data_IF_704363125345
#
_entry.id   IF_704363125345
#
_cell.length_a   1.000
_cell.length_b   1.000
_cell.length_c   1.000
_cell.angle_alpha   90.00
_cell.angle_beta   90.00
_cell.angle_gamma   90.00
#
_symmetry.space_group_name_H-M   'P 1'
#
loop_
_entity.id
_entity.type
_entity.pdbx_description
1 polymer ?
#
# COMPACT_ATOMS: atom_id res chain seq x y z
N UNK A 1 -9.29 2.57 -38.00
CA UNK A 1 -8.32 1.63 -37.29
C UNK A 1 -8.94 2.21 -36.16
N UNK A 2 -9.07 1.07 -34.96
CA UNK A 2 -9.75 1.19 -34.06
C UNK A 2 -8.90 1.66 -32.90
N UNK A 3 -9.24 2.15 -31.86
CA UNK A 3 -8.58 2.96 -30.88
C UNK A 3 -8.72 1.72 -29.86
N UNK A 4 -7.69 0.69 -29.95
CA UNK A 4 -7.24 -0.22 -28.84
C UNK A 4 -7.44 0.36 -27.10
N UNK A 5 -8.47 0.21 -27.10
CA UNK A 5 -8.75 1.04 -25.35
C UNK A 5 -7.35 -0.18 -24.33
N UNK A 6 -6.54 0.83 -24.00
CA UNK A 6 -5.51 0.69 -23.12
C UNK A 6 -5.81 0.88 -22.02
N UNK A 7 -6.22 -0.35 -20.93
CA UNK A 7 -6.36 -0.22 -19.71
C UNK A 7 -5.05 -0.44 -18.99
N UNK A 8 -4.43 0.19 -18.13
CA UNK A 8 -3.80 0.47 -17.15
C UNK A 8 -4.48 0.40 -15.35
N UNK A 9 -3.11 0.16 -14.73
CA UNK A 9 -3.50 0.21 -13.37
C UNK A 9 -3.69 1.78 -12.98
N UNK A 10 -4.58 2.39 -11.83
CA UNK A 10 -4.78 3.55 -11.76
C UNK A 10 -3.93 3.56 -9.96
N UNK A 11 -3.21 4.70 -10.19
CA UNK A 11 -2.51 5.11 -9.04
C UNK A 11 -3.81 5.29 -7.75
N UNK A 12 -4.40 6.35 -8.01
CA UNK A 12 -5.64 6.11 -7.37
C UNK A 12 -6.69 5.34 -6.87
N UNK A 13 -7.11 4.09 -7.20
CA UNK A 13 -7.28 3.38 -7.33
C UNK A 13 -6.74 2.49 -6.09
N UNK A 14 -5.60 2.10 -6.43
CA UNK A 14 -4.61 1.43 -5.68
C UNK A 14 -4.11 2.18 -4.26
N UNK A 15 -4.63 3.59 -4.13
CA UNK A 15 -4.22 4.51 -3.11
C UNK A 15 -5.67 4.10 -1.95
N UNK A 16 -6.73 4.65 -2.65
CA UNK A 16 -7.40 4.59 -2.07
C UNK A 16 -8.09 2.91 -1.67
N UNK A 17 -7.84 1.78 -2.48
CA UNK A 17 -7.99 0.65 -1.60
C UNK A 17 -7.03 0.05 -0.32
N UNK A 18 -5.40 0.59 -0.75
CA UNK A 18 -5.48 0.58 0.39
C UNK A 18 -4.92 1.00 1.72
N UNK A 19 -5.68 2.32 1.78
CA UNK A 19 -6.31 3.28 2.83
C UNK A 19 -7.37 2.60 3.12
N UNK A 20 -8.48 2.14 2.42
CA UNK A 20 -9.81 1.49 3.31
C UNK A 20 -9.02 0.04 4.20
N UNK A 21 -8.60 -0.51 3.38
CA UNK A 21 -8.13 -1.56 4.44
C UNK A 21 -7.30 -1.57 5.18
N UNK A 22 -6.78 -0.27 5.75
CA UNK A 22 -5.99 -0.20 6.88
C UNK A 22 -6.83 1.09 7.40
N UNK A 23 -7.88 1.15 7.26
CA UNK A 23 -8.29 2.16 8.37
C UNK A 23 -10.01 1.58 8.76
N UNK A 24 -10.27 0.43 7.97
CA UNK A 24 -11.33 -0.51 8.60
C UNK A 24 -10.68 -1.01 9.80
N UNK A 25 -11.90 -0.85 10.37
CA UNK A 25 -11.55 -1.29 11.69
C UNK A 25 -10.13 -2.45 11.81
N UNK A 26 -9.32 -2.54 13.04
CA UNK A 26 -8.52 -3.09 12.98
C UNK A 26 -8.70 -4.32 13.86
N UNK A 27 -8.32 -6.07 12.57
CA UNK A 27 -8.20 -7.11 13.39
C UNK A 27 -7.60 -6.82 14.84
N UNK A 28 -8.25 -7.89 15.84
CA UNK A 28 -7.85 -7.19 17.60
C UNK A 28 -6.75 -7.58 17.59
N UNK A 29 -5.73 -7.88 16.94
CA UNK A 29 -4.33 -8.01 16.85
C UNK A 29 -3.70 -6.41 16.48
N UNK A 30 -4.30 -6.27 15.68
CA UNK A 30 -3.89 -4.62 15.05
C UNK A 30 -4.50 -3.41 16.12
N UNK A 31 -4.96 -3.37 17.09
CA UNK A 31 -5.36 -2.61 17.47
C UNK A 31 -4.88 -1.25 18.17
N UNK A 32 -3.54 -1.75 18.27
CA UNK A 32 -3.03 -0.77 19.08
C UNK A 32 -1.78 0.11 17.93
N UNK A 33 -2.23 -0.13 16.49
CA UNK A 33 -1.59 0.55 14.90
C UNK A 33 -2.47 1.48 15.19
N UNK A 34 -2.10 2.65 15.84
CA UNK A 34 -2.29 4.45 15.26
C UNK A 34 -1.97 4.76 13.98
N UNK A 35 -3.18 5.04 12.81
CA UNK A 35 -2.81 5.45 12.23
C UNK A 35 -2.07 6.48 11.57
N UNK A 36 -1.26 6.27 10.74
CA UNK A 36 0.02 8.04 10.14
C UNK A 36 -0.20 7.63 8.87
N UNK A 37 -0.85 8.95 8.42
CA UNK A 37 -0.76 9.38 7.33
C UNK A 37 0.12 9.80 6.48
N UNK A 38 1.00 10.26 7.37
CA UNK A 38 2.85 11.03 6.95
C UNK A 38 2.98 9.92 5.98
N UNK A 39 3.58 8.53 6.99
CA UNK A 39 3.96 7.35 6.89
C UNK A 39 3.14 6.46 5.73
N UNK A 40 2.22 6.83 5.31
CA UNK A 40 1.14 6.14 4.00
C UNK A 40 1.04 6.80 3.30
N UNK A 41 1.58 8.41 3.27
CA UNK A 41 1.85 9.34 1.98
C UNK A 41 3.11 9.04 1.52
N UNK A 42 4.39 8.72 2.44
CA UNK A 42 5.74 8.62 1.86
C UNK A 42 5.61 7.19 0.97
N UNK A 43 5.23 6.35 1.68
CA UNK A 43 4.88 5.13 1.32
C UNK A 43 4.65 4.94 0.14
N UNK A 44 3.31 5.52 -0.35
CA UNK A 44 2.35 5.42 -1.67
C UNK A 44 3.51 6.40 -2.75
N UNK A 45 3.86 7.43 -2.40
CA UNK A 45 4.83 8.44 -3.11
C UNK A 45 5.90 7.57 -3.43
N UNK A 46 6.61 6.93 -2.81
CA UNK A 46 7.81 5.92 -3.58
C UNK A 46 7.30 4.02 -3.84
N UNK A 47 6.67 3.73 -3.67
CA UNK A 47 6.33 2.13 -4.24
C UNK A 47 4.86 2.75 -5.07
N UNK A 48 4.41 3.41 -5.73
CA UNK A 48 3.61 3.69 -6.81
C UNK A 48 5.03 4.54 -7.80
N UNK A 49 5.88 4.62 -7.78
CA UNK A 49 6.63 5.14 -8.81
C UNK A 49 7.04 4.30 -9.56
N UNK A 50 7.29 4.65 -10.90
CA UNK A 50 7.39 3.69 -12.07
C UNK A 50 8.41 2.91 -11.94
N UNK A 51 9.62 3.85 -12.10
CA UNK A 51 11.19 2.91 -11.49
C UNK A 51 10.69 1.72 -10.59
N UNK A 52 10.29 1.81 -9.59
CA UNK A 52 9.49 0.91 -8.57
C UNK A 52 8.62 -0.38 -8.88
N UNK A 53 7.33 0.01 -9.36
CA UNK A 53 6.35 -0.39 -9.94
C UNK A 53 6.47 -0.37 -11.57
N UNK A 54 6.84 -1.28 -12.28
CA UNK A 54 6.88 -1.19 -13.60
C UNK A 54 5.50 -1.60 -14.09
N UNK A 55 4.69 -2.68 -13.45
CA UNK A 55 3.20 -3.19 -13.92
C UNK A 55 2.33 -1.87 -14.14
N UNK A 56 2.48 -0.56 -13.54
CA UNK A 56 1.74 0.52 -13.61
C UNK A 56 2.53 1.29 -14.77
N UNK A 57 3.42 1.03 -15.35
CA UNK A 57 3.41 1.79 -17.24
C UNK A 57 3.32 0.37 -18.20
N UNK A 58 2.92 -0.72 -17.69
CA UNK A 58 2.35 -1.86 -18.98
C UNK A 58 0.74 -1.77 -18.87
N UNK A 59 0.54 -1.74 -20.12
CA UNK A 59 -0.83 -1.81 -20.94
C UNK A 59 -1.70 -3.61 -20.10
N UNK A 60 -3.09 -3.08 -19.80
CA UNK A 60 -3.58 -4.48 -19.84
C UNK A 60 -4.32 -4.68 -20.29
N UNK A 61 -4.50 -6.31 -20.85
CA UNK A 61 -5.43 -6.43 -22.31
C UNK A 61 -7.02 -6.31 -21.44
N UNK A 62 -7.08 -5.87 -20.50
CA UNK A 62 -8.47 -5.65 -19.97
C UNK A 62 -8.83 -5.19 -18.55
N UNK A 63 -9.84 -4.06 -18.63
CA UNK A 63 -9.87 -3.65 -17.22
C UNK A 63 -10.07 -4.57 -15.66
N UNK A 64 -10.75 -5.56 -16.08
CA UNK A 64 -10.60 -6.23 -14.73
C UNK A 64 -8.80 -7.15 -14.57
N UNK A 65 -7.87 -7.46 -15.54
CA UNK A 65 -6.66 -7.20 -15.67
C UNK A 65 -5.99 -6.07 -14.49
N UNK A 66 -6.75 -5.14 -15.03
CA UNK A 66 -6.25 -3.88 -14.23
C UNK A 66 -6.43 -3.56 -12.87
N UNK A 67 -7.90 -3.85 -12.71
CA UNK A 67 -8.32 -4.18 -11.57
C UNK A 67 -7.73 -5.42 -10.47
N UNK A 68 -7.17 -6.30 -10.93
CA UNK A 68 -6.50 -7.48 -10.58
C UNK A 68 -5.10 -6.83 -9.72
N UNK A 69 -4.59 -6.22 -10.46
CA UNK A 69 -2.90 -5.70 -10.07
C UNK A 69 -3.23 -4.37 -9.29
N UNK A 70 -4.52 -3.94 -9.50
CA UNK A 70 -4.68 -2.77 -8.72
C UNK A 70 -4.94 -3.23 -7.13
N UNK A 71 -5.78 -4.37 -7.14
CA UNK A 71 -5.58 -5.37 -5.61
C UNK A 71 -4.43 -5.62 -5.59
N UNK A 72 -3.82 -6.67 -6.44
CA UNK A 72 -2.32 -6.98 -5.46
C UNK A 72 -1.59 -6.27 -5.17
N UNK A 73 -1.04 -4.78 -6.01
CA UNK A 73 -0.21 -3.41 -5.28
C UNK A 73 -0.96 -2.65 -4.08
N UNK A 74 -2.33 -2.93 -3.87
CA UNK A 74 -2.97 -2.54 -2.47
C UNK A 74 -2.70 -3.08 -1.23
N UNK A 75 -2.85 -4.05 -1.42
CA UNK A 75 -3.00 -4.82 -0.75
C UNK A 75 -0.85 -5.64 -0.33
N UNK A 76 -0.03 -5.28 -1.10
CA UNK A 76 1.49 -5.17 -1.35
C UNK A 76 1.38 -3.69 -0.13
N UNK A 77 1.18 -2.96 -0.83
CA UNK A 77 1.53 -1.98 0.12
C UNK A 77 0.69 -1.62 1.56
N UNK A 78 -0.49 -2.08 1.75
CA UNK A 78 -0.82 -2.42 3.23
C UNK A 78 -0.18 -3.49 3.84
N UNK A 79 0.68 -4.39 3.65
CA UNK A 79 1.40 -5.12 4.18
C UNK A 79 2.51 -4.65 4.16
N UNK A 80 3.25 -3.71 3.20
CA UNK A 80 4.47 -3.25 3.66
C UNK A 80 4.32 -2.13 4.97
N UNK A 81 3.26 -1.27 4.75
CA UNK A 81 2.91 -0.21 5.86
C UNK A 81 2.98 -0.99 7.21
N UNK A 82 1.97 -2.00 7.74
CA UNK A 82 2.06 -2.76 8.70
C UNK A 82 2.96 -3.01 9.04
N UNK A 83 4.28 -3.51 8.27
CA UNK A 83 5.48 -4.28 8.58
C UNK A 83 6.21 -2.62 8.90
N UNK A 84 6.10 -1.84 8.68
CA UNK A 84 6.80 -0.66 9.13
C UNK A 84 6.49 -0.13 10.18
N UNK A 85 5.03 -0.24 10.95
CA UNK A 85 4.66 0.41 11.91
C UNK A 85 5.11 -0.74 13.53
N UNK A 86 4.94 -1.82 13.13
CA UNK A 86 5.56 -2.86 13.76
C UNK A 86 6.58 -3.09 13.80
N UNK A 87 7.54 -2.75 13.14
CA UNK A 87 9.36 -2.76 13.56
C UNK A 87 9.60 -1.25 14.19
N UNK A 88 8.53 -0.06 13.95
CA UNK A 88 8.21 0.95 14.67
C UNK A 88 8.61 0.87 16.14
N UNK A 89 7.31 0.19 16.88
CA UNK A 89 7.00 -0.01 17.89
C UNK A 89 8.22 -0.86 18.32
N UNK A 90 8.43 -2.26 17.36
CA UNK A 90 9.50 -2.89 18.53
C UNK A 90 10.79 -2.01 18.56
N UNK A 91 11.56 -1.38 17.94
CA UNK A 91 12.53 -0.93 18.44
C UNK A 91 12.08 0.50 19.13
N UNK A 92 11.24 1.20 19.41
CA UNK A 92 10.88 1.81 20.85
C UNK A 92 10.97 0.83 21.86
N UNK A 93 10.04 0.06 21.96
CA UNK A 93 10.08 -1.11 22.99
C UNK A 93 11.70 -1.62 23.54
N UNK A 94 12.14 -1.81 22.51
CA UNK A 94 13.60 -2.29 22.53
C UNK A 94 14.64 -1.11 23.48
N UNK A 95 14.10 0.56 22.65
CA UNK A 95 15.25 1.40 23.53
C UNK A 95 14.54 1.65 24.82
N UNK A 96 13.48 1.96 25.28
CA UNK A 96 12.92 1.76 26.74
C UNK A 96 13.06 1.02 27.37
N UNK A 97 13.07 -0.62 26.89
CA UNK A 97 13.37 -1.70 27.54
C UNK A 97 15.68 -1.06 28.01
N UNK A 98 16.17 -0.84 27.46
CA UNK A 98 17.15 -0.54 27.25
C UNK A 98 17.77 0.52 28.56
N UNK A 99 17.10 1.53 29.07
CA UNK A 99 16.69 2.58 29.70
C UNK A 99 16.47 2.63 31.20
N UNK A 100 15.81 0.80 31.45
CA UNK A 100 15.45 0.36 32.55
C UNK A 100 16.11 -0.30 33.23
#
# INVERSE_FOLDING_TARGET
>A
MASQNLFYPLRSVIRCVAKAHLTVTPEAYEADLVWDEALFTELTSTFLQPAVQPLLAAPCESRDEAALIEGQLAQSLVNAYRRILRQRQNTQVQQLNALL
#
